data_IF_259638649733
#
_entry.id   IF_259638649733
#
_cell.length_a   1.000
_cell.length_b   1.000
_cell.length_c   1.000
_cell.angle_alpha   90.00
_cell.angle_beta   90.00
_cell.angle_gamma   90.00
#
_symmetry.space_group_name_H-M   'P 1'
#
loop_
_entity.id
_entity.type
_entity.pdbx_description
1 polymer ?
#
# COMPACT_ATOMS: atom_id res chain seq x y z
N UNK A 1 -29.01 -14.91 -20.53
CA UNK A 1 -28.93 -15.91 -19.23
C UNK A 1 -29.98 -15.32 -18.93
N UNK A 2 -31.02 -16.17 -18.44
CA UNK A 2 -32.47 -15.40 -17.39
C UNK A 2 -31.69 -15.14 -16.05
N UNK A 3 -32.56 -13.54 -15.67
CA UNK A 3 -32.57 -13.20 -14.50
C UNK A 3 -32.40 -14.22 -12.89
N UNK A 4 -33.60 -14.45 -13.34
CA UNK A 4 -33.77 -15.81 -12.29
C UNK A 4 -32.90 -16.79 -12.06
N UNK A 5 -32.19 -17.35 -13.28
CA UNK A 5 -31.11 -18.05 -13.14
C UNK A 5 -29.57 -17.33 -12.44
N UNK A 6 -29.42 -16.18 -12.91
CA UNK A 6 -28.29 -15.24 -12.11
C UNK A 6 -28.23 -15.45 -10.79
N UNK A 7 -29.75 -14.97 -10.09
CA UNK A 7 -30.18 -14.60 -8.90
C UNK A 7 -30.21 -16.22 -8.06
N UNK A 8 -30.09 -17.27 -8.73
CA UNK A 8 -29.89 -18.92 -8.31
C UNK A 8 -28.32 -18.80 -8.02
N UNK A 9 -27.67 -18.25 -9.34
CA UNK A 9 -26.03 -18.80 -8.77
C UNK A 9 -25.29 -17.61 -7.41
N UNK A 10 -26.17 -16.60 -7.44
CA UNK A 10 -25.64 -15.39 -6.30
C UNK A 10 -26.06 -15.96 -4.85
N UNK A 11 -27.12 -16.84 -5.22
CA UNK A 11 -27.96 -16.89 -3.27
C UNK A 11 -27.88 -18.25 -3.53
N UNK A 12 -26.98 -19.34 -4.06
CA UNK A 12 -26.66 -20.51 -3.73
C UNK A 12 -27.59 -21.49 -3.50
N UNK A 13 -27.64 -22.69 -3.17
CA UNK A 13 -28.49 -24.16 -3.25
C UNK A 13 -29.73 -23.72 -1.74
N UNK A 14 -29.76 -22.62 -1.46
CA UNK A 14 -30.56 -22.45 -0.36
C UNK A 14 -31.88 -21.80 -1.05
N UNK A 15 -32.28 -21.68 -2.04
CA UNK A 15 -33.05 -21.52 -2.96
C UNK A 15 -33.95 -21.93 -3.90
N UNK A 16 -33.21 -22.91 -4.14
CA UNK A 16 -33.25 -24.66 -4.66
C UNK A 16 -34.75 -25.39 -4.05
N UNK A 17 -35.26 -25.10 -2.77
CA UNK A 17 -36.32 -25.48 -2.44
C UNK A 17 -37.58 -24.65 -2.44
N UNK A 18 -37.59 -23.61 -3.00
CA UNK A 18 -38.72 -23.02 -3.41
C UNK A 18 -39.22 -23.08 -4.93
N UNK A 19 -38.14 -23.59 -5.88
CA UNK A 19 -38.17 -23.05 -7.78
C UNK A 19 -37.33 -24.14 -8.03
N UNK A 20 -37.20 -24.86 -9.32
CA UNK A 20 -37.00 -26.02 -9.62
C UNK A 20 -36.35 -25.33 -11.31
N UNK A 21 -34.83 -24.83 -11.42
CA UNK A 21 -34.10 -24.46 -12.05
C UNK A 21 -33.45 -25.58 -12.67
N UNK A 22 -33.77 -25.54 -14.19
CA UNK A 22 -32.71 -26.53 -15.25
C UNK A 22 -31.56 -26.09 -15.15
N UNK A 23 -30.62 -25.66 -14.51
CA UNK A 23 -29.46 -25.32 -15.25
C UNK A 23 -28.65 -25.89 -16.13
N UNK A 24 -28.25 -25.71 -16.92
CA UNK A 24 -27.45 -26.53 -18.24
C UNK A 24 -26.12 -26.71 -17.47
N UNK A 25 -25.22 -27.79 -18.72
CA UNK A 25 -23.75 -28.56 -17.59
C UNK A 25 -22.65 -27.12 -16.78
N UNK A 26 -22.73 -25.81 -17.78
CA UNK A 26 -21.73 -25.01 -17.74
C UNK A 26 -22.34 -24.45 -16.52
N UNK A 27 -23.47 -24.14 -16.66
CA UNK A 27 -24.06 -23.35 -15.49
C UNK A 27 -24.01 -24.05 -14.24
N UNK A 28 -24.53 -25.34 -14.02
CA UNK A 28 -24.21 -25.94 -12.99
C UNK A 28 -22.68 -25.88 -12.37
N UNK A 29 -21.70 -26.03 -13.19
CA UNK A 29 -20.50 -26.10 -13.09
C UNK A 29 -19.81 -25.01 -12.32
N UNK A 30 -20.22 -23.85 -13.00
CA UNK A 30 -19.96 -22.51 -11.96
C UNK A 30 -20.54 -22.76 -10.37
N UNK A 31 -21.56 -22.96 -10.67
CA UNK A 31 -22.38 -23.21 -9.11
C UNK A 31 -21.59 -24.10 -8.47
N UNK A 32 -21.19 -25.01 -8.51
CA UNK A 32 -20.64 -25.83 -7.72
C UNK A 32 -19.22 -25.56 -7.30
N UNK A 33 -18.78 -24.33 -8.35
CA UNK A 33 -17.46 -23.60 -8.28
C UNK A 33 -17.75 -22.94 -7.22
N UNK A 34 -18.84 -21.88 -7.18
CA UNK A 34 -19.49 -21.04 -6.35
C UNK A 34 -19.71 -21.56 -4.99
N UNK A 35 -20.25 -22.52 -5.03
CA UNK A 35 -21.13 -23.59 -3.77
C UNK A 35 -20.02 -24.31 -2.75
N UNK A 36 -18.44 -23.85 -3.22
CA UNK A 36 -17.36 -24.82 -2.23
C UNK A 36 -17.33 -23.77 -1.96
N UNK A 37 -17.16 -22.16 -1.76
CA UNK A 37 -16.79 -21.38 -1.56
C UNK A 37 -17.99 -20.69 -0.40
N UNK A 38 -19.04 -21.07 -0.75
CA UNK A 38 -20.40 -19.82 -0.24
C UNK A 38 -20.96 -21.05 0.21
N UNK A 39 -21.56 -22.04 0.06
CA UNK A 39 -21.97 -23.08 0.41
C UNK A 39 -22.29 -23.21 2.40
N UNK A 40 -23.30 -22.98 3.12
CA UNK A 40 -23.28 -23.84 4.16
C UNK A 40 -22.88 -24.63 4.42
N UNK A 41 -24.10 -25.62 3.72
CA UNK A 41 -23.65 -27.01 4.24
C UNK A 41 -22.35 -28.04 4.13
N UNK A 42 -21.30 -27.36 3.47
CA UNK A 42 -19.95 -27.88 3.27
C UNK A 42 -19.38 -27.83 4.23
N UNK A 43 -19.64 -26.40 5.13
CA UNK A 43 -19.01 -26.19 5.96
C UNK A 43 -18.38 -27.30 7.64
N UNK A 44 -19.38 -27.84 7.64
CA UNK A 44 -19.37 -29.04 8.17
C UNK A 44 -18.25 -30.59 7.72
N UNK A 45 -17.63 -30.22 6.71
CA UNK A 45 -17.08 -31.64 6.20
C UNK A 45 -15.74 -31.11 6.38
N UNK A 46 -14.68 -32.12 7.16
CA UNK A 46 -13.36 -32.74 7.23
C UNK A 46 -12.44 -31.67 5.94
N UNK A 47 -11.64 -30.78 6.59
CA UNK A 47 -11.10 -29.85 5.51
C UNK A 47 -10.69 -30.19 4.30
N UNK A 48 -10.86 -29.68 2.62
CA UNK A 48 -10.26 -30.56 1.67
C UNK A 48 -8.93 -30.79 1.43
N UNK A 49 -9.10 -31.91 0.63
CA UNK A 49 -7.42 -32.54 0.56
C UNK A 49 -6.87 -31.45 -0.43
N UNK A 50 -5.48 -31.41 -0.63
CA UNK A 50 -4.42 -31.06 -1.24
C UNK A 50 -5.05 -31.03 -2.85
N UNK A 51 -5.42 -32.35 -3.15
CA UNK A 51 -5.53 -32.42 -5.19
C UNK A 51 -6.98 -31.35 -4.97
N UNK A 52 -7.68 -31.39 -4.11
CA UNK A 52 -9.32 -30.55 -4.58
C UNK A 52 -9.09 -28.82 -4.13
N UNK A 53 -8.20 -28.46 -3.65
CA UNK A 53 -8.10 -27.13 -3.89
C UNK A 53 -7.18 -26.73 -5.06
N UNK A 54 -6.14 -27.97 -5.37
CA UNK A 54 -5.63 -27.62 -6.36
C UNK A 54 -6.79 -27.56 -7.57
N UNK A 55 -7.17 -28.58 -7.84
CA UNK A 55 -8.38 -28.76 -9.01
C UNK A 55 -9.51 -27.57 -8.75
N UNK A 56 -9.81 -26.80 -8.07
CA UNK A 56 -10.46 -25.74 -7.44
C UNK A 56 -9.88 -24.33 -8.19
N UNK A 57 -8.61 -24.22 -7.97
CA UNK A 57 -7.83 -23.42 -8.58
C UNK A 57 -7.71 -23.23 -10.00
N UNK A 58 -7.16 -24.13 -10.49
CA UNK A 58 -7.38 -24.48 -11.65
C UNK A 58 -8.73 -24.29 -12.33
N UNK A 59 -9.71 -24.97 -11.68
CA UNK A 59 -11.12 -24.04 -12.77
C UNK A 59 -11.84 -22.98 -12.32
N UNK A 60 -11.04 -22.48 -11.23
CA UNK A 60 -11.97 -21.38 -11.23
C UNK A 60 -11.26 -20.19 -12.19
N UNK A 61 -9.79 -20.76 -12.23
CA UNK A 61 -8.73 -19.44 -13.90
C UNK A 61 -9.38 -20.37 -15.04
N UNK A 62 -9.90 -20.69 -14.69
CA UNK A 62 -10.58 -21.27 -16.43
C UNK A 62 -12.17 -20.44 -17.03
N UNK A 63 -12.76 -20.71 -15.73
CA UNK A 63 -14.05 -20.23 -16.17
C UNK A 63 -14.28 -18.79 -15.20
N UNK A 64 -13.51 -17.93 -14.78
CA UNK A 64 -13.93 -16.68 -14.26
C UNK A 64 -12.83 -16.05 -14.63
N UNK A 65 -13.09 -14.17 -14.83
CA UNK A 65 -11.92 -13.36 -15.48
C UNK A 65 -10.96 -13.05 -13.98
N UNK A 66 -9.78 -12.47 -14.16
CA UNK A 66 -8.65 -12.75 -13.10
C UNK A 66 -9.23 -11.91 -12.20
N UNK A 67 -10.40 -11.10 -12.01
CA UNK A 67 -10.44 -10.08 -10.74
C UNK A 67 -11.38 -10.95 -10.20
N UNK A 68 -12.16 -11.58 -10.51
CA UNK A 68 -13.52 -12.58 -9.76
C UNK A 68 -12.40 -13.83 -9.40
N UNK A 69 -11.21 -14.47 -9.86
CA UNK A 69 -10.61 -15.63 -9.55
C UNK A 69 -9.77 -14.99 -8.09
N UNK A 70 -9.27 -13.60 -8.24
CA UNK A 70 -8.79 -13.11 -6.87
C UNK A 70 -10.39 -12.84 -5.21
N UNK A 71 -10.96 -12.41 -6.10
CA UNK A 71 -11.96 -12.23 -4.79
C UNK A 71 -12.69 -13.82 -4.64
N UNK A 72 -12.74 -14.72 -5.71
CA UNK A 72 -13.06 -15.90 -4.89
C UNK A 72 -12.12 -16.76 -3.65
N UNK A 73 -10.95 -16.45 -4.65
CA UNK A 73 -9.50 -16.79 -3.53
C UNK A 73 -9.65 -16.32 -1.99
N UNK A 74 -9.64 -15.03 -1.71
CA UNK A 74 -9.58 -14.04 -0.39
C UNK A 74 -11.01 -14.93 0.36
N UNK A 75 -12.24 -15.10 -0.56
CA UNK A 75 -13.32 -15.71 0.24
C UNK A 75 -13.40 -16.68 0.48
N UNK A 76 -12.70 -17.69 -0.17
CA UNK A 76 -11.91 -18.78 -0.12
C UNK A 76 -11.06 -19.00 1.33
N UNK A 77 -10.12 -18.26 1.23
CA UNK A 77 -9.23 -18.34 2.77
C UNK A 77 -9.50 -17.89 4.24
N UNK A 78 -10.91 -16.82 3.61
CA UNK A 78 -11.38 -16.01 4.97
C UNK A 78 -13.07 -16.75 5.31
N UNK A 79 -13.26 -17.40 4.80
CA UNK A 79 -15.12 -18.39 5.14
C UNK A 79 -14.34 -19.76 4.99
N UNK A 80 -13.63 -20.06 4.54
CA UNK A 80 -13.73 -21.84 4.27
C UNK A 80 -12.05 -21.98 5.19
N UNK A 81 -10.85 -21.19 5.81
CA UNK A 81 -10.02 -21.74 6.33
C UNK A 81 -9.17 -22.45 5.46
N UNK A 82 -8.89 -22.11 4.07
CA UNK A 82 -7.73 -22.70 3.00
C UNK A 82 -6.64 -22.10 3.55
N UNK A 83 -6.04 -21.90 4.86
CA UNK A 83 -4.46 -21.85 5.25
C UNK A 83 -3.66 -22.89 4.99
N UNK A 84 -3.92 -24.02 4.49
CA UNK A 84 -3.13 -24.91 3.52
C UNK A 84 -2.80 -24.47 2.10
N UNK A 85 -3.46 -23.43 1.65
CA UNK A 85 -3.28 -22.51 0.51
C UNK A 85 -1.88 -21.92 0.27
N UNK A 86 -1.67 -21.57 1.23
CA UNK A 86 -0.15 -20.55 2.18
C UNK A 86 0.94 -21.59 2.71
N UNK A 87 0.48 -22.83 3.19
CA UNK A 87 1.81 -23.90 3.54
C UNK A 87 2.11 -24.52 2.41
N UNK A 88 1.10 -25.04 1.66
CA UNK A 88 1.53 -25.70 0.48
C UNK A 88 2.07 -25.03 -0.74
N UNK A 89 3.87 -25.01 -1.06
CA UNK A 89 4.42 -24.39 -1.89
C UNK A 89 3.72 -24.12 -3.37
N UNK A 90 2.87 -25.57 -4.27
CA UNK A 90 1.93 -25.69 -5.59
C UNK A 90 0.68 -25.11 -5.56
N UNK A 91 0.38 -25.22 -4.22
CA UNK A 91 -1.30 -24.07 -4.27
C UNK A 91 -0.85 -22.42 -4.11
N UNK A 92 0.62 -22.23 -3.41
CA UNK A 92 1.08 -20.87 -3.25
C UNK A 92 1.52 -20.23 -4.87
N UNK A 93 1.83 -20.80 -5.37
CA UNK A 93 2.20 -20.24 -6.91
C UNK A 93 0.86 -20.28 -7.90
N UNK A 94 -0.13 -21.10 -7.47
CA UNK A 94 -1.29 -20.85 -8.40
C UNK A 94 -2.05 -19.50 -7.59
N UNK A 95 -2.12 -18.48 -6.66
CA UNK A 95 -2.52 -17.89 -6.04
C UNK A 95 -2.22 -16.21 -6.75
N UNK A 96 -3.31 -16.16 -7.68
CA UNK A 96 -3.01 -14.72 -8.07
C UNK A 96 -2.84 -13.20 -6.71
N UNK A 97 -1.44 -12.61 -6.93
CA UNK A 97 -1.18 -11.90 -6.12
C UNK A 97 -2.41 -10.69 -5.75
N UNK A 98 -2.78 -10.67 -4.66
CA UNK A 98 -3.12 -9.31 -3.94
C UNK A 98 -2.92 -9.03 -2.68
N UNK A 99 -3.94 -7.65 -2.09
CA UNK A 99 -3.23 -7.13 -0.86
C UNK A 99 -4.33 -8.36 0.18
N UNK A 100 -5.15 -8.80 0.10
CA UNK A 100 -5.60 -10.02 1.55
C UNK A 100 -4.46 -11.26 0.95
N UNK A 101 -4.23 -11.43 0.14
CA UNK A 101 -3.27 -12.94 0.05
C UNK A 101 -1.64 -12.09 0.83
N UNK A 102 -1.20 -11.10 0.26
CA UNK A 102 -0.53 -10.27 1.28
C UNK A 102 -0.28 -10.08 2.88
N UNK A 103 -1.70 -9.59 3.34
CA UNK A 103 -2.22 -9.74 4.93
C UNK A 103 -2.25 -10.85 5.40
N UNK A 104 -2.87 -12.16 4.94
CA UNK A 104 -2.71 -12.90 5.44
C UNK A 104 -0.86 -14.05 5.20
N UNK A 105 -0.50 -13.85 4.05
CA UNK A 105 1.26 -14.33 4.16
C UNK A 105 1.99 -13.42 5.17
N UNK A 106 1.96 -12.49 5.79
CA UNK A 106 2.35 -11.58 6.35
C UNK A 106 2.02 -12.10 8.11
N UNK A 107 0.35 -12.24 8.25
CA UNK A 107 0.31 -12.70 9.48
C UNK A 107 0.61 -14.04 9.70
N UNK A 108 0.94 -14.87 8.79
CA UNK A 108 1.64 -16.51 9.16
C UNK A 108 2.66 -16.80 8.54
N UNK A 109 3.59 -15.64 8.73
CA UNK A 109 5.07 -15.40 8.03
C UNK A 109 6.28 -16.31 8.96
N UNK A 110 5.29 -16.34 10.33
CA UNK A 110 6.85 -17.65 10.83
C UNK A 110 5.86 -18.95 11.02
N UNK A 111 4.81 -19.14 10.54
CA UNK A 111 4.13 -20.74 10.23
C UNK A 111 4.32 -20.90 9.11
N UNK A 112 5.11 -20.29 8.36
CA UNK A 112 5.22 -20.76 6.56
C UNK A 112 6.74 -21.62 6.83
N UNK A 113 6.85 -22.92 5.84
CA UNK A 113 7.68 -23.74 5.77
C UNK A 113 8.73 -22.83 4.91
N UNK A 114 9.60 -23.13 4.96
CA UNK A 114 11.05 -22.47 4.46
C UNK A 114 10.66 -22.07 2.85
N UNK A 115 10.31 -23.40 2.04
CA UNK A 115 9.76 -23.43 0.37
C UNK A 115 8.79 -22.39 0.26
N UNK A 116 7.68 -22.81 0.78
CA UNK A 116 6.44 -21.65 1.04
C UNK A 116 6.91 -20.36 1.24
N UNK A 117 7.71 -19.88 2.03
CA UNK A 117 8.59 -18.71 2.66
C UNK A 117 9.02 -17.70 1.48
N UNK A 118 9.54 -18.63 0.68
CA UNK A 118 10.31 -18.55 -0.73
C UNK A 118 9.42 -17.81 -1.96
N UNK A 119 8.16 -18.57 -2.05
CA UNK A 119 7.27 -18.03 -2.95
C UNK A 119 6.59 -16.87 -2.39
N UNK A 120 6.72 -17.39 -1.39
CA UNK A 120 5.77 -16.13 -0.51
C UNK A 120 6.16 -14.43 -0.81
N UNK A 121 7.77 -14.50 -0.12
CA UNK A 121 7.82 -13.17 -0.72
C UNK A 121 8.39 -13.04 -2.05
N UNK A 122 8.54 -13.74 -3.19
CA UNK A 122 7.65 -13.13 -4.34
C UNK A 122 6.83 -13.01 -4.97
N UNK A 123 5.56 -13.85 -4.41
CA UNK A 123 4.45 -13.12 -4.31
C UNK A 123 4.01 -11.31 -3.87
N UNK A 124 4.38 -11.48 -2.58
CA UNK A 124 4.64 -9.96 -2.42
C UNK A 124 5.27 -9.05 -3.11
N UNK A 125 6.59 -9.58 -3.31
CA UNK A 125 7.26 -8.67 -4.31
C UNK A 125 6.95 -8.28 -5.48
N UNK A 126 6.06 -9.45 -6.47
CA UNK A 126 5.34 -8.88 -7.66
C UNK A 126 4.65 -7.96 -7.35
N UNK A 127 3.64 -7.93 -6.51
CA UNK A 127 2.36 -7.16 -5.98
C UNK A 127 3.12 -5.52 -5.16
N UNK A 128 3.92 -5.60 -4.59
CA UNK A 128 4.89 -4.41 -4.28
C UNK A 128 5.31 -3.74 -5.62
N UNK A 129 6.06 -4.17 -6.44
CA UNK A 129 6.27 -3.71 -7.75
C UNK A 129 5.25 -3.18 -8.43
N UNK A 130 4.16 -4.01 -8.55
CA UNK A 130 3.10 -3.48 -9.31
C UNK A 130 2.59 -1.76 -8.90
N UNK A 131 2.36 -1.86 -7.56
CA UNK A 131 1.68 -0.66 -6.47
C UNK A 131 2.82 0.22 -6.81
N UNK A 132 4.54 -0.33 -6.68
CA UNK A 132 4.61 1.12 -6.77
C UNK A 132 5.22 1.35 -8.45
N UNK A 133 5.38 1.30 -9.13
CA UNK A 133 4.87 1.80 -10.61
C UNK A 133 3.96 2.67 -11.13
N UNK A 134 2.48 2.05 -10.12
CA UNK A 134 1.27 3.10 -10.37
C UNK A 134 1.27 4.05 -9.55
N UNK A 135 2.74 4.24 -8.53
CA UNK A 135 2.23 5.16 -7.27
C UNK A 135 3.33 6.07 -7.28
N UNK A 136 4.90 6.04 -7.95
CA UNK A 136 5.35 6.34 -8.52
C UNK A 136 5.63 7.95 -8.92
N UNK A 137 4.89 7.62 -9.93
CA UNK A 137 5.11 8.80 -11.07
C UNK A 137 3.91 9.47 -10.43
N UNK A 138 3.25 9.46 -9.52
CA UNK A 138 2.32 10.10 -8.80
C UNK A 138 3.14 10.94 -8.15
N UNK A 139 3.52 10.53 -7.02
CA UNK A 139 4.18 11.03 -5.86
C UNK A 139 5.53 11.94 -6.43
N UNK A 140 6.26 11.41 -7.76
CA UNK A 140 7.53 12.38 -7.91
C UNK A 140 7.10 13.61 -9.07
N UNK A 141 5.75 13.47 -9.35
CA UNK A 141 5.35 14.50 -9.78
C UNK A 141 4.46 15.37 -8.81
N UNK A 142 3.98 14.75 -7.15
CA UNK A 142 3.57 15.72 -6.39
C UNK A 142 4.91 16.55 -5.38
N UNK A 143 5.86 15.73 -5.52
CA UNK A 143 7.40 16.34 -5.19
C UNK A 143 7.89 17.43 -5.91
N UNK A 144 7.72 16.59 -7.70
CA UNK A 144 8.83 17.36 -8.44
C UNK A 144 7.91 19.14 -8.62
N UNK A 145 6.54 18.94 -8.35
CA UNK A 145 5.78 20.16 -8.83
C UNK A 145 6.17 21.49 -7.93
N UNK A 146 6.72 21.06 -6.47
CA UNK A 146 7.17 21.87 -5.69
C UNK A 146 8.81 22.51 -5.94
N UNK A 147 9.32 22.06 -6.35
CA UNK A 147 10.88 22.46 -7.10
C UNK A 147 10.58 23.81 -8.07
N UNK A 148 9.58 24.01 -8.33
CA UNK A 148 9.66 25.07 -9.42
C UNK A 148 8.85 26.35 -8.44
N UNK A 149 9.48 26.67 -7.98
CA UNK A 149 9.85 28.27 -6.60
C UNK A 149 8.63 28.93 -7.93
N UNK A 150 8.15 29.57 -7.93
CA UNK A 150 7.50 31.14 -8.70
C UNK A 150 8.93 32.47 -8.80
N UNK A 151 8.98 32.29 -10.08
CA UNK A 151 10.18 33.33 -9.88
C UNK A 151 9.50 34.98 -10.12
N UNK A 152 9.51 35.21 -8.79
CA UNK A 152 8.84 36.36 -8.11
C UNK A 152 10.47 37.81 -8.76
N UNK A 153 10.08 39.26 -8.75
CA UNK A 153 10.18 40.27 -8.51
C UNK A 153 11.09 39.87 -7.18
N UNK A 154 12.21 40.38 -6.65
CA UNK A 154 13.07 40.77 -5.55
C UNK A 154 14.40 40.97 -5.54
N UNK A 155 15.30 40.96 -4.17
CA UNK A 155 16.34 41.30 -4.08
C UNK A 155 17.26 39.60 -4.32
N UNK A 156 18.42 40.22 -5.21
CA UNK A 156 18.90 38.59 -5.32
C UNK A 156 19.90 37.77 -4.17
N UNK A 157 19.75 38.58 -2.80
CA UNK A 157 20.27 37.60 -1.48
C UNK A 157 19.41 37.00 -0.89
N UNK A 158 18.02 37.30 -1.57
CA UNK A 158 16.91 36.55 -0.96
C UNK A 158 16.31 35.15 -1.36
N UNK A 159 16.99 34.97 -2.36
CA UNK A 159 16.87 33.76 -3.08
C UNK A 159 17.78 33.41 -4.27
N UNK A 160 17.63 32.36 -4.97
CA UNK A 160 18.13 31.42 -6.37
C UNK A 160 17.83 32.40 -7.21
N UNK A 161 18.73 33.15 -8.07
CA UNK A 161 18.81 34.46 -9.27
C UNK A 161 18.12 33.52 -10.41
N UNK A 162 16.79 33.48 -11.22
CA UNK A 162 16.44 33.27 -12.07
C UNK A 162 16.56 33.88 -13.08
N UNK A 163 18.37 33.49 -13.61
CA UNK A 163 19.16 34.81 -14.79
C UNK A 163 18.40 34.26 -16.62
N UNK A 164 17.75 33.79 -16.48
CA UNK A 164 16.90 33.23 -17.67
C UNK A 164 15.70 34.89 -17.65
N UNK A 165 14.95 34.64 -16.50
CA UNK A 165 14.12 35.88 -16.30
C UNK A 165 14.58 37.23 -16.09
N UNK A 166 15.32 37.24 -15.68
CA UNK A 166 16.40 38.81 -15.22
C UNK A 166 17.03 38.80 -16.31
N UNK A 167 17.42 37.91 -17.28
CA UNK A 167 18.35 38.77 -18.61
C UNK A 167 16.97 39.41 -19.53
N UNK A 168 16.06 38.54 -19.79
CA UNK A 168 14.75 38.51 -20.36
C UNK A 168 14.52 40.44 -20.22
N UNK A 169 13.79 40.51 -18.51
CA UNK A 169 13.48 41.32 -18.10
C UNK A 169 14.57 42.59 -18.44
N UNK A 170 15.67 42.93 -18.27
CA UNK A 170 16.90 43.59 -18.88
C UNK A 170 17.44 43.74 -19.75
N UNK A 171 16.87 42.93 -21.10
CA UNK A 171 17.91 42.98 -22.44
C UNK A 171 17.99 44.27 -22.99
N UNK A 172 16.75 45.40 -22.03
CA UNK A 172 17.33 46.99 -22.93
C UNK A 172 18.20 47.79 -22.46
N UNK A 173 18.80 47.13 -21.00
CA UNK A 173 20.55 47.45 -20.19
C UNK A 173 20.89 47.40 -20.19
N UNK A 174 21.15 46.21 -21.65
CA UNK A 174 22.23 45.71 -22.50
C UNK A 174 23.25 47.20 -22.80
N UNK A 175 24.49 46.82 -22.67
CA UNK A 175 25.93 48.04 -22.74
C UNK A 175 26.79 47.28 -23.35
N UNK A 176 26.91 47.58 -24.47
CA UNK A 176 27.62 47.66 -25.68
C UNK A 176 28.89 47.17 -25.32
N UNK A 177 28.97 48.64 -24.59
CA UNK A 177 30.73 48.71 -24.60
C UNK A 177 31.37 48.11 -23.37
N UNK A 178 30.46 47.75 -22.97
CA UNK A 178 30.88 47.08 -21.52
C UNK A 178 30.69 45.29 -21.75
N UNK A 179 29.66 45.11 -22.86
CA UNK A 179 29.22 43.16 -23.25
C UNK A 179 28.49 43.18 -21.83
N UNK A 180 27.63 43.56 -21.33
CA UNK A 180 27.19 43.00 -20.07
C UNK A 180 25.39 43.98 -19.78
N UNK A 181 24.94 42.94 -19.36
CA UNK A 181 23.52 43.78 -18.79
C UNK A 181 24.11 44.01 -17.20
N UNK A 182 23.54 45.23 -16.64
CA UNK A 182 23.16 45.90 -15.67
C UNK A 182 21.68 45.71 -14.65
N UNK A 183 21.49 44.46 -14.54
CA UNK A 183 19.83 43.82 -13.93
C UNK A 183 19.71 45.23 -13.41
N UNK A 184 18.41 46.07 -13.33
CA UNK A 184 17.77 46.60 -12.58
C UNK A 184 16.34 46.08 -11.94
N UNK A 185 16.14 44.89 -12.60
CA UNK A 185 15.42 43.98 -11.92
C UNK A 185 15.78 42.79 -11.62
N UNK A 186 15.70 42.29 -10.74
CA UNK A 186 16.30 40.66 -10.08
C UNK A 186 15.15 40.11 -10.12
N UNK A 187 14.84 38.84 -10.54
CA UNK A 187 14.04 37.74 -10.53
C UNK A 187 14.78 36.62 -9.65
N UNK A 188 14.15 36.15 -8.76
CA UNK A 188 14.74 35.46 -7.52
C UNK A 188 13.42 34.54 -7.31
N UNK A 189 13.61 32.99 -7.39
CA UNK A 189 13.14 31.73 -6.99
C UNK A 189 13.59 31.85 -5.66
N UNK A 190 12.43 31.93 -4.59
CA UNK A 190 12.42 31.68 -3.37
C UNK A 190 12.20 30.01 -2.92
N UNK A 191 12.88 29.33 -2.10
CA UNK A 191 12.75 28.05 -2.25
C UNK A 191 11.65 28.06 -1.02
N UNK A 192 10.55 27.92 -1.81
CA UNK A 192 9.63 28.29 -0.62
C UNK A 192 9.30 26.66 0.11
N UNK A 193 9.94 26.49 1.18
CA UNK A 193 9.37 25.54 2.08
C UNK A 193 10.36 24.24 1.12
N UNK A 194 11.14 23.69 1.56
CA UNK A 194 12.19 22.43 1.08
C UNK A 194 11.56 21.91 2.55
N UNK A 195 11.05 20.90 2.04
CA UNK A 195 10.52 19.58 2.96
C UNK A 195 12.24 19.25 3.11
N UNK A 196 12.70 18.94 4.61
CA UNK A 196 13.43 18.19 5.31
C UNK A 196 13.74 16.74 5.58
N UNK A 197 12.36 16.84 5.93
CA UNK A 197 11.91 15.61 6.84
C UNK A 197 10.51 15.29 6.90
N UNK A 198 10.49 14.17 6.36
CA UNK A 198 8.69 13.68 6.47
C UNK A 198 9.34 12.48 7.59
N UNK A 199 8.27 12.62 8.33
CA UNK A 199 7.89 11.50 9.45
C UNK A 199 6.32 10.56 9.30
N UNK A 200 6.63 9.31 8.88
CA UNK A 200 5.58 8.51 8.18
C UNK A 200 5.22 7.63 9.77
N UNK A 201 4.65 7.59 10.33
CA UNK A 201 4.04 7.28 11.36
C UNK A 201 2.44 6.50 11.20
N UNK A 202 2.80 5.13 10.88
CA UNK A 202 2.12 4.00 10.92
C UNK A 202 1.72 2.61 11.92
N UNK A 203 0.30 3.04 12.18
CA UNK A 203 -0.18 2.00 12.93
C UNK A 203 -0.03 0.78 12.31
N UNK A 204 0.48 -0.36 12.83
CA UNK A 204 0.16 -1.76 12.44
C UNK A 204 -0.64 -2.78 13.23
N UNK A 205 -1.49 -1.91 13.79
CA UNK A 205 -2.69 -3.20 14.94
C UNK A 205 -3.82 -3.48 14.02
N UNK A 206 -4.64 -4.37 14.13
CA UNK A 206 -4.88 -5.53 13.59
C UNK A 206 -5.96 -4.63 12.33
N UNK A 207 -6.85 -3.72 13.01
CA UNK A 207 -7.53 -3.69 11.88
C UNK A 207 -6.53 -2.76 10.97
N UNK A 208 -5.01 -2.17 10.97
CA UNK A 208 -4.81 -1.08 10.09
C UNK A 208 -3.89 -1.74 9.26
N UNK A 209 -3.79 -3.07 9.26
CA UNK A 209 -2.82 -3.87 8.46
C UNK A 209 -2.07 -3.80 6.52
N UNK A 210 -3.69 -3.59 6.27
CA UNK A 210 -3.70 -2.84 4.81
C UNK A 210 -2.94 -1.81 4.71
N UNK A 211 -3.46 -0.36 6.12
CA UNK A 211 -2.84 -0.09 5.54
C UNK A 211 -1.75 0.50 6.02
N UNK A 212 -1.00 -0.18 6.43
CA UNK A 212 0.31 -0.66 7.25
C UNK A 212 1.14 -0.93 5.99
N UNK A 213 0.86 -2.21 4.96
CA UNK A 213 1.05 -2.42 4.09
C UNK A 213 1.14 -1.55 2.45
N UNK A 214 0.18 -0.66 2.32
CA UNK A 214 0.27 0.76 1.44
C UNK A 214 1.27 1.45 1.78
N UNK A 215 1.08 1.56 3.20
CA UNK A 215 2.27 2.73 3.96
C UNK A 215 3.47 3.14 3.87
N UNK A 216 3.66 1.69 3.48
CA UNK A 216 5.04 1.06 3.97
C UNK A 216 5.56 0.78 2.86
N UNK A 217 4.72 0.91 1.53
CA UNK A 217 5.33 0.80 0.10
C UNK A 217 5.49 1.98 0.07
N UNK A 218 4.60 3.10 0.44
CA UNK A 218 4.24 4.86 0.00
C UNK A 218 6.13 4.93 0.43
N UNK A 219 6.00 4.88 2.10
CA UNK A 219 7.71 5.23 2.57
C UNK A 219 8.82 4.74 2.39
N UNK A 220 8.98 3.64 1.39
CA UNK A 220 9.85 3.18 0.83
C UNK A 220 10.03 3.85 -0.50
N UNK A 221 8.83 3.86 -1.18
CA UNK A 221 8.91 5.28 -2.06
C UNK A 221 9.66 6.29 -2.10
N UNK A 222 8.98 7.41 -0.62
CA UNK A 222 9.74 8.10 -0.62
C UNK A 222 11.16 8.32 0.13
N UNK A 223 11.52 7.47 0.12
CA UNK A 223 12.85 7.05 1.06
C UNK A 223 14.05 7.43 0.41
N UNK A 224 13.87 6.53 -0.79
CA UNK A 224 14.06 6.36 -2.30
C UNK A 224 14.67 7.93 -2.69
N UNK A 225 13.68 9.47 -2.52
CA UNK A 225 14.09 10.55 -2.96
C UNK A 225 15.34 10.69 -1.83
N UNK A 226 16.49 11.40 -2.62
CA UNK A 226 17.41 11.85 -2.32
C UNK A 226 17.05 13.87 -1.67
N UNK A 227 16.19 13.84 -2.03
CA UNK A 227 15.53 15.30 -1.62
C UNK A 227 14.86 15.75 -0.47
N UNK A 228 14.70 14.45 0.21
CA UNK A 228 13.42 14.63 1.35
C UNK A 228 14.09 13.54 2.34
N UNK A 229 14.66 13.64 3.51
CA UNK A 229 15.03 12.37 4.60
C UNK A 229 13.70 12.12 5.22
N UNK A 230 13.50 10.89 5.17
CA UNK A 230 12.25 9.88 5.13
C UNK A 230 12.46 9.67 6.25
N UNK A 231 11.39 9.66 7.39
CA UNK A 231 11.59 8.65 8.64
C UNK A 231 10.02 7.92 8.73
N UNK A 232 10.78 6.22 8.75
CA UNK A 232 9.88 5.59 8.84
C UNK A 232 9.63 4.48 10.38
N UNK A 233 8.13 4.90 10.75
CA UNK A 233 8.19 4.77 12.18
C UNK A 233 6.87 3.57 11.88
N UNK A 234 6.95 2.49 12.31
CA UNK A 234 5.62 1.55 12.57
C UNK A 234 4.99 1.44 14.01
N UNK A 235 4.54 1.38 14.83
CA UNK A 235 3.82 1.27 16.32
C UNK A 235 3.03 0.41 15.86
N UNK A 236 3.02 -0.34 17.60
CA UNK A 236 1.51 -0.91 18.24
C UNK A 236 2.13 -0.45 19.90
N UNK A 237 1.72 -1.36 20.53
CA UNK A 237 2.40 -1.15 21.56
C UNK A 237 3.62 -0.77 21.79
N UNK A 238 4.03 -1.00 20.74
CA UNK A 238 5.70 -0.79 20.42
C UNK A 238 6.25 0.53 19.59
N UNK A 239 7.26 1.00 19.72
CA UNK A 239 7.66 2.05 18.15
C UNK A 239 8.96 1.34 17.78
N UNK A 240 9.01 1.23 16.29
CA UNK A 240 9.78 0.53 15.62
C UNK A 240 10.18 1.49 14.62
N UNK A 241 11.69 1.94 14.73
CA UNK A 241 11.95 2.68 13.40
C UNK A 241 12.94 1.74 12.62
N UNK A 242 12.19 2.40 11.10
CA UNK A 242 13.07 1.60 10.00
C UNK A 242 13.56 2.78 8.65
N UNK A 243 13.78 3.59 9.72
CA UNK A 243 14.14 4.97 8.51
C UNK A 243 15.51 4.46 8.06
N UNK A 244 16.28 3.97 8.31
CA UNK A 244 17.93 3.61 8.02
C UNK A 244 18.34 2.31 7.85
N UNK A 245 17.30 1.18 7.54
CA UNK A 245 17.07 -0.25 7.61
C UNK A 245 16.69 -0.75 6.46
N UNK A 246 16.09 -0.07 5.45
CA UNK A 246 15.08 -1.60 4.11
C UNK A 246 15.57 -0.65 3.25
N UNK A 247 15.92 -0.89 2.37
CA UNK A 247 16.10 -0.59 0.51
C UNK A 247 15.30 -1.02 0.11
N UNK A 248 14.36 -2.12 0.51
CA UNK A 248 13.40 -3.16 -0.61
C UNK A 248 12.54 -2.73 0.23
N UNK A 249 11.29 -2.42 -0.34
CA UNK A 249 9.83 -2.62 0.74
C UNK A 249 9.74 -3.91 1.06
N UNK A 250 9.50 -4.81 0.04
CA UNK A 250 9.43 -6.14 0.46
C UNK A 250 9.67 -6.63 1.87
N UNK A 251 11.13 -6.33 1.97
CA UNK A 251 11.57 -7.02 3.40
C UNK A 251 11.61 -6.40 4.66
N UNK A 252 11.00 -4.86 4.20
CA UNK A 252 10.55 -3.77 5.52
C UNK A 252 9.11 -4.46 5.92
N UNK A 253 8.62 -5.17 4.46
CA UNK A 253 6.99 -5.64 5.17
C UNK A 253 7.01 -6.90 5.90
N UNK A 254 7.78 -7.97 5.43
CA UNK A 254 7.98 -9.34 6.25
C UNK A 254 9.09 -8.46 7.70
N UNK A 255 9.30 -7.53 8.07
CA UNK A 255 9.95 -6.86 9.26
C UNK A 255 9.34 -6.05 10.87
N UNK A 256 7.94 -5.83 9.79
CA UNK A 256 6.95 -5.52 10.33
C UNK A 256 6.05 -6.30 11.28
N UNK A 257 6.32 -6.06 12.51
CA UNK A 257 5.41 -6.59 13.14
C UNK A 257 4.10 -6.21 13.18
N UNK A 258 2.81 -6.82 12.79
CA UNK A 258 1.67 -6.97 12.79
C UNK A 258 0.64 -7.41 13.78
N UNK A 259 -0.18 -6.44 14.29
CA UNK A 259 -0.78 -6.63 15.19
C UNK A 259 -1.00 -6.34 16.79
N UNK A 260 -1.09 -6.62 17.60
CA UNK A 260 -1.07 -6.04 19.11
C UNK A 260 -2.08 -4.89 19.09
N UNK A 261 -2.25 -4.11 20.07
CA UNK A 261 -3.14 -2.68 20.89
C UNK A 261 -2.44 -1.77 19.94
N UNK A 262 -2.67 -0.43 20.48
CA UNK A 262 -2.22 1.16 19.80
C UNK A 262 -1.86 1.72 20.88
N UNK A 263 -0.53 2.45 20.83
CA UNK A 263 -0.04 3.42 21.71
C UNK A 263 0.34 4.75 20.54
N UNK A 264 -0.63 5.71 20.47
CA UNK A 264 -0.67 6.67 19.65
C UNK A 264 1.29 7.93 20.35
N UNK A 265 0.28 7.95 21.63
CA UNK A 265 1.49 8.89 22.06
C UNK A 265 2.52 8.57 22.55
N UNK A 266 3.05 7.60 22.82
CA UNK A 266 4.34 6.68 22.56
C UNK A 266 4.84 7.26 21.14
N UNK A 267 4.36 6.64 20.30
CA UNK A 267 5.11 6.87 18.70
C UNK A 267 5.33 8.31 18.70
N UNK A 268 3.93 9.59 18.75
CA UNK A 268 4.22 10.77 18.38
C UNK A 268 5.20 11.30 19.74
N UNK A 269 5.01 11.06 21.05
CA UNK A 269 6.63 11.28 21.97
C UNK A 269 8.15 10.97 21.20
N UNK A 270 8.20 9.42 20.56
CA UNK A 270 9.38 9.08 20.06
C UNK A 270 9.45 10.14 18.65
N UNK A 271 8.53 10.31 18.36
CA UNK A 271 9.34 11.00 16.51
C UNK A 271 9.64 12.46 16.99
N UNK A 272 8.36 13.02 18.08
CA UNK A 272 8.92 14.44 18.27
C UNK A 272 10.51 14.56 19.12
N UNK A 273 11.52 13.75 19.31
CA UNK A 273 12.18 13.62 20.19
C UNK A 273 13.12 13.72 18.99
N UNK A 274 13.35 12.84 17.83
CA UNK A 274 13.71 12.82 16.52
C UNK A 274 13.77 14.06 15.43
N UNK A 275 12.72 14.85 15.76
CA UNK A 275 12.60 16.31 15.16
C UNK A 275 13.82 17.41 14.64
N UNK A 276 14.41 17.12 14.12
CA UNK A 276 16.21 18.40 13.74
C UNK A 276 15.35 19.77 13.37
N UNK A 277 14.43 19.66 12.59
CA UNK A 277 13.20 20.69 12.19
C UNK A 277 12.40 21.40 11.53
N UNK A 278 11.87 21.69 13.08
CA UNK A 278 10.58 22.04 13.17
C UNK A 278 9.99 22.72 12.36
N UNK A 279 10.39 23.90 11.42
CA UNK A 279 9.46 24.54 10.25
C UNK A 279 9.52 24.11 9.49
N UNK A 280 10.23 23.07 9.33
CA UNK A 280 10.76 22.30 7.69
C UNK A 280 10.45 20.72 7.78
N UNK A 281 9.94 20.17 8.79
CA UNK A 281 9.77 18.91 8.98
C UNK A 281 7.81 18.85 8.81
N UNK A 282 7.59 17.32 8.10
CA UNK A 282 6.40 17.42 8.15
C UNK A 282 5.80 15.63 8.76
N UNK A 283 5.26 15.69 9.38
CA UNK A 283 4.27 13.98 10.23
C UNK A 283 3.07 13.88 9.81
N UNK A 284 3.40 12.74 9.36
CA UNK A 284 1.97 11.91 8.77
C UNK A 284 1.59 11.11 10.05
N UNK A 285 0.49 11.00 10.55
CA UNK A 285 -0.08 9.64 11.16
C UNK A 285 -0.89 8.97 10.96
N UNK A 286 -0.76 7.66 10.39
CA UNK A 286 -1.59 6.92 9.77
C UNK A 286 -2.20 6.02 11.08
N UNK A 287 -3.41 5.95 11.25
CA UNK A 287 -4.44 5.08 12.01
C UNK A 287 -5.78 5.34 12.10
N UNK A 288 -6.60 4.47 12.37
CA UNK A 288 -7.94 4.70 12.52
C UNK A 288 -7.97 5.35 13.83
N UNK A 289 -7.24 5.89 14.94
CA UNK A 289 -7.31 6.32 16.08
C UNK A 289 -7.87 5.71 17.34
N UNK A 290 -8.03 3.93 17.06
CA UNK A 290 -8.70 3.75 17.88
C UNK A 290 -7.77 3.24 19.13
N UNK A 291 -7.44 3.89 20.33
CA UNK A 291 -6.54 3.58 21.23
C UNK A 291 -7.09 3.47 22.64
N UNK A 292 -6.47 2.27 23.00
CA UNK A 292 -6.71 1.70 24.68
C UNK A 292 -6.64 2.96 25.81
N UNK A 293 -6.51 3.72 25.65
CA UNK A 293 -5.91 4.57 26.26
C UNK A 293 -6.54 6.07 26.85
N UNK A 294 -6.85 6.63 27.59
CA UNK A 294 -7.23 7.92 27.70
C UNK A 294 -6.91 9.29 26.66
N UNK A 295 -7.90 9.53 25.93
CA UNK A 295 -7.27 10.54 24.76
C UNK A 295 -7.11 12.07 25.49
N UNK A 296 -7.03 11.94 26.82
CA UNK A 296 -6.27 13.22 28.12
C UNK A 296 -4.71 13.03 27.46
N UNK A 297 -4.29 11.94 27.68
CA UNK A 297 -2.88 11.84 27.51
C UNK A 297 -2.44 12.64 25.76
N UNK A 298 -3.01 12.44 25.13
CA UNK A 298 -2.43 12.93 24.06
C UNK A 298 -2.66 14.32 23.31
N UNK A 299 -3.28 14.99 24.44
CA UNK A 299 -3.33 16.14 24.41
C UNK A 299 -2.26 17.13 25.25
N UNK A 300 -1.05 16.34 26.13
CA UNK A 300 -0.14 17.70 26.62
C UNK A 300 1.12 16.83 26.24
#
# INVERSE_FOLDING_TARGET
>A
MDDMKRWRLVLGNDVEQEFDFNLFPEEKKIDDLLGQVYDKSQTNKKGKSKKEIKTWLDEIRLNFPPNLVSLLQRDALERKNYKQMLLEPELLEKVEPNIDLVKSILQLQELLPEKSRHIARELVRKLVREIEQKMKQQILKAVGLRKKGLSRRGDPSSGKVDWNKTIQANLKHYQSDYQTIIPEQWFVRKNNYQCKEIFLIIDTSESMIESAIYSGIIGSILASLNSVHTHLIFFNEEVMDFSDKYSDPTDLLFSIPLGGGTDISKALKYTLQKVKYLSSSYIFLISDMDEYGSVSQLLH
#
